data_IF_385362689106
#
_entry.id   IF_385362689106
#
_cell.length_a   1.000
_cell.length_b   1.000
_cell.length_c   1.000
_cell.angle_alpha   90.00
_cell.angle_beta   90.00
_cell.angle_gamma   90.00
#
_symmetry.space_group_name_H-M   'P 1'
#
loop_
_entity.id
_entity.type
_entity.pdbx_description
1 polymer ?
#
# COMPACT_ATOMS: atom_id res chain seq x y z
N UNK A 1 2.67 4.64 -10.62
CA UNK A 1 2.67 4.25 -9.32
C UNK A 1 3.81 4.92 -8.05
N UNK A 2 5.19 3.93 -8.32
CA UNK A 2 6.31 4.52 -7.91
C UNK A 2 6.61 5.46 -7.26
N UNK A 3 6.28 6.77 -8.45
CA UNK A 3 6.89 7.95 -7.96
C UNK A 3 5.87 8.49 -7.58
N UNK A 4 4.30 8.30 -8.12
CA UNK A 4 3.65 8.90 -6.95
C UNK A 4 3.64 8.42 -5.83
N UNK A 5 3.99 7.56 -5.08
CA UNK A 5 3.41 6.68 -3.72
C UNK A 5 4.47 7.26 -2.99
N UNK A 6 6.06 7.63 -3.83
CA UNK A 6 7.17 8.08 -3.20
C UNK A 6 7.17 9.70 -2.73
N UNK A 7 6.57 10.38 -3.61
CA UNK A 7 6.24 11.93 -3.46
C UNK A 7 5.03 12.03 -2.47
N UNK A 8 4.29 11.04 -2.11
CA UNK A 8 3.25 11.18 -1.22
C UNK A 8 4.25 10.73 0.41
N UNK A 9 4.63 10.02 0.38
CA UNK A 9 5.63 9.18 1.50
C UNK A 9 6.64 10.46 1.67
N UNK A 10 7.14 11.01 0.92
CA UNK A 10 7.92 12.07 1.06
C UNK A 10 7.45 13.44 2.20
N UNK A 11 6.05 14.05 1.10
CA UNK A 11 5.59 14.76 1.80
C UNK A 11 4.89 14.36 3.30
N UNK A 12 4.27 13.53 3.64
CA UNK A 12 3.97 12.54 4.92
C UNK A 12 5.26 13.13 5.97
N UNK A 13 6.28 12.67 5.69
CA UNK A 13 7.80 13.50 6.31
C UNK A 13 7.04 14.63 7.07
N UNK A 14 6.33 15.30 6.55
CA UNK A 14 6.25 17.28 7.07
C UNK A 14 5.17 17.11 8.19
N UNK A 15 4.28 16.12 8.42
CA UNK A 15 3.55 15.58 9.18
C UNK A 15 3.82 15.03 10.73
N UNK A 16 3.89 15.84 12.02
CA UNK A 16 3.88 15.02 13.22
C UNK A 16 3.30 13.61 13.19
N UNK A 17 1.66 13.75 13.17
CA UNK A 17 0.48 12.81 12.96
C UNK A 17 1.38 11.92 12.02
N UNK A 18 1.15 12.26 10.64
CA UNK A 18 1.28 10.88 9.69
C UNK A 18 2.82 10.64 10.15
N UNK A 19 3.97 11.05 10.86
CA UNK A 19 4.96 10.37 11.24
C UNK A 19 4.71 9.42 12.37
N UNK A 20 3.98 9.26 13.29
CA UNK A 20 3.60 8.91 15.04
C UNK A 20 2.63 7.97 14.28
N UNK A 21 1.79 8.06 13.19
CA UNK A 21 0.70 6.28 12.92
C UNK A 21 1.97 5.71 12.10
N UNK A 22 2.82 6.23 11.22
CA UNK A 22 3.27 5.76 10.62
C UNK A 22 4.41 4.67 11.19
N UNK A 23 5.00 4.89 12.03
CA UNK A 23 5.74 4.43 12.97
C UNK A 23 5.03 3.37 13.83
N UNK A 24 4.34 3.62 14.31
CA UNK A 24 3.09 2.82 15.65
C UNK A 24 2.90 1.76 14.69
N UNK A 25 2.48 2.01 13.27
CA UNK A 25 1.92 1.13 12.35
C UNK A 25 3.07 0.23 11.56
N UNK A 26 4.02 0.37 11.43
CA UNK A 26 5.36 -0.07 10.98
C UNK A 26 6.04 -1.34 12.32
N UNK A 27 5.86 -0.40 13.69
CA UNK A 27 6.09 -1.13 14.84
C UNK A 27 5.26 -2.58 15.33
N UNK A 28 4.55 -2.24 14.67
CA UNK A 28 3.00 -3.38 14.88
C UNK A 28 3.06 -4.67 13.88
N UNK A 29 3.54 -3.79 12.19
CA UNK A 29 3.52 -5.24 11.05
C UNK A 29 5.25 -5.30 11.20
N UNK A 30 6.25 -4.79 12.18
CA UNK A 30 7.33 -5.32 11.87
C UNK A 30 8.59 -4.73 10.85
N UNK A 31 8.33 -3.79 10.59
CA UNK A 31 9.00 -2.96 9.24
C UNK A 31 9.58 -1.22 9.65
N UNK A 32 10.66 -0.83 9.00
CA UNK A 32 10.79 0.52 9.46
C UNK A 32 10.14 1.19 8.01
N UNK A 33 9.37 1.99 8.19
CA UNK A 33 8.61 2.60 7.50
C UNK A 33 9.38 3.98 6.91
N UNK A 34 10.56 4.32 7.64
CA UNK A 34 10.93 5.27 6.76
C UNK A 34 12.44 4.64 5.80
N UNK A 35 12.33 3.40 5.73
CA UNK A 35 12.90 3.12 4.40
C UNK A 35 12.48 2.70 3.26
N UNK A 36 11.18 3.18 3.56
CA UNK A 36 10.62 3.20 1.88
C UNK A 36 11.49 3.31 0.90
N UNK A 37 12.78 4.81 0.69
CA UNK A 37 13.42 4.78 -0.61
C UNK A 37 13.71 3.48 -1.03
N UNK A 38 14.60 2.63 -0.30
CA UNK A 38 15.31 1.61 -0.31
C UNK A 38 14.85 0.57 -0.57
N UNK A 39 13.33 0.02 -0.18
CA UNK A 39 12.33 -0.60 -0.23
C UNK A 39 11.48 -0.91 -2.24
N UNK A 40 11.41 0.95 -2.20
CA UNK A 40 10.79 1.19 -3.70
C UNK A 40 12.00 0.72 -4.49
N UNK A 41 13.29 1.21 -4.34
CA UNK A 41 14.29 0.99 -5.43
C UNK A 41 14.83 -0.86 -5.47
N UNK A 42 14.42 -1.98 -4.24
CA UNK A 42 14.46 -3.01 -4.16
C UNK A 42 13.08 -3.87 -5.34
N UNK A 43 12.26 -3.03 -5.42
CA UNK A 43 10.59 -3.64 -5.93
C UNK A 43 11.06 -3.79 -7.55
N UNK A 44 10.54 -5.23 -7.91
CA UNK A 44 11.01 -5.90 -9.36
C UNK A 44 9.45 -5.73 -9.86
N UNK A 45 9.50 -5.73 -10.97
CA UNK A 45 8.41 -6.66 -11.65
C UNK A 45 7.79 -8.07 -11.52
N UNK A 46 9.11 -8.57 -11.18
CA UNK A 46 8.47 -9.78 -11.14
C UNK A 46 7.61 -10.09 -9.51
N UNK A 47 8.35 -9.49 -8.27
CA UNK A 47 7.54 -9.09 -7.29
C UNK A 47 6.20 -8.97 -7.32
N UNK A 48 6.02 -7.83 -8.11
CA UNK A 48 4.71 -7.43 -8.16
C UNK A 48 3.63 -8.17 -8.94
N UNK A 49 4.10 -9.15 -10.51
CA UNK A 49 3.47 -10.11 -10.73
C UNK A 49 3.05 -10.94 -10.05
N UNK A 50 3.96 -11.16 -8.94
CA UNK A 50 3.73 -12.76 -8.33
C UNK A 50 3.35 -12.35 -7.10
N UNK A 51 2.64 -10.99 -6.59
CA UNK A 51 1.86 -10.47 -5.79
C UNK A 51 0.57 -10.42 -6.21
N UNK A 52 0.33 -10.11 -7.32
CA UNK A 52 -0.66 -10.27 -8.03
C UNK A 52 -0.86 -11.61 -8.10
N UNK A 53 -0.62 -12.52 -8.52
CA UNK A 53 -0.90 -14.00 -9.05
C UNK A 53 -1.45 -14.71 -7.27
N UNK A 54 -0.70 -14.39 -6.54
CA UNK A 54 -1.34 -14.95 -5.04
C UNK A 54 -2.24 -14.19 -4.59
N UNK A 55 -2.62 -12.88 -4.96
CA UNK A 55 -3.52 -12.60 -4.21
C UNK A 55 -4.92 -12.16 -4.84
N UNK A 56 -4.33 -11.97 -6.23
CA UNK A 56 -5.92 -11.76 -7.00
C UNK A 56 -6.18 -13.00 -7.79
N UNK A 57 -6.97 -13.40 -6.84
CA UNK A 57 -7.26 -14.98 -7.14
C UNK A 57 -9.15 -15.27 -7.01
N UNK A 58 -10.00 -15.75 -8.45
CA UNK A 58 -11.30 -16.18 -7.78
C UNK A 58 -11.76 -16.38 -6.79
N UNK A 59 -11.05 -17.40 -5.68
CA UNK A 59 -10.94 -17.87 -4.23
C UNK A 59 -11.52 -16.33 -3.52
N UNK A 60 -10.78 -15.54 -3.30
CA UNK A 60 -10.82 -14.26 -2.73
C UNK A 60 -11.52 -12.93 -3.57
N UNK A 61 -12.22 -13.40 -4.51
CA UNK A 61 -12.90 -12.14 -5.31
C UNK A 61 -14.28 -11.93 -4.77
N UNK A 62 -14.54 -11.39 -4.31
CA UNK A 62 -16.09 -10.51 -4.17
C UNK A 62 -16.72 -9.23 -4.68
N UNK A 63 -17.73 -9.46 -5.16
CA UNK A 63 -18.21 -8.35 -5.54
C UNK A 63 -19.64 -8.00 -4.81
N UNK A 64 -19.74 -6.43 -5.14
CA UNK A 64 -21.07 -6.18 -3.95
C UNK A 64 -21.49 -4.92 -4.78
N UNK A 65 -22.82 -4.84 -5.57
CA UNK A 65 -23.54 -3.82 -6.33
C UNK A 65 -24.64 -3.45 -5.52
N UNK A 66 -24.29 -1.90 -5.86
CA UNK A 66 -25.65 -1.17 -5.38
C UNK A 66 -25.89 -0.22 -6.62
N UNK A 67 -27.23 -0.91 -6.70
CA UNK A 67 -28.27 -0.03 -7.50
C UNK A 67 -29.41 0.67 -7.00
N UNK A 68 -29.70 1.49 -8.39
CA UNK A 68 -30.96 2.32 -7.39
C UNK A 68 -32.23 1.24 -7.40
N UNK A 69 -33.07 1.81 -6.20
CA UNK A 69 -34.41 1.09 -6.44
C UNK A 69 -35.07 1.05 -7.42
N UNK A 70 -36.34 0.55 -7.70
CA UNK A 70 -37.53 0.67 -8.89
C UNK A 70 -38.36 0.96 -8.39
N UNK A 71 -38.79 2.19 -8.79
CA UNK A 71 -40.20 2.88 -8.38
C UNK A 71 -41.12 2.24 -8.40
#
# INVERSE_FOLDING_TARGET
MRRASFGSNLRGLNSFENIAVTLTEGYFHGYDPFRFPQVFDSITKEDVAAFLRRNLTAERAVLSEIVPREN
#
